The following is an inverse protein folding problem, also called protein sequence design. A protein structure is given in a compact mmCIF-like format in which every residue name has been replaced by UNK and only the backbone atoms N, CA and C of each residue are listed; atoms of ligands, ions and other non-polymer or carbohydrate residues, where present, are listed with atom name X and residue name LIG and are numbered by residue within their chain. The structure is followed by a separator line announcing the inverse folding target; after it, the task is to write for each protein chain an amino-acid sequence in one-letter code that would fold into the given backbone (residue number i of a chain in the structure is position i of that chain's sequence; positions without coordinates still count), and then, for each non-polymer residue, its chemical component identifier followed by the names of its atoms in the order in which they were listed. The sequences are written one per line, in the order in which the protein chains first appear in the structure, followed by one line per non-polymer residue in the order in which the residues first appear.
data_IF_529702189702
#
_entry.id   IF_529702189702
#
_cell.length_a   1.000
_cell.length_b   1.000
_cell.length_c   1.000
_cell.angle_alpha   90.00
_cell.angle_beta   90.00
_cell.angle_gamma   90.00
#
_symmetry.space_group_name_H-M   'P 1'
#
loop_
_entity.id
_entity.type
_entity.pdbx_description
1 polymer ?
#
# COMPACT_ATOMS: atom_id res chain seq x y z
N UNK A 1 -1.96 -22.14 9.40
CA UNK A 1 -1.77 -21.24 10.86
C UNK A 1 -1.30 -19.56 10.42
N UNK A 2 -2.32 -19.18 10.10
CA UNK A 2 -1.38 -17.93 9.74
C UNK A 2 -0.93 -17.02 10.93
N UNK A 3 0.55 -16.66 10.46
CA UNK A 3 1.55 -16.31 11.35
C UNK A 3 0.78 -14.59 11.44
N UNK A 4 -0.07 -14.30 12.54
CA UNK A 4 -0.10 -12.73 13.02
C UNK A 4 1.03 -12.07 13.08
N UNK A 5 0.92 -10.86 11.85
CA UNK A 5 2.31 -9.92 12.01
C UNK A 5 2.42 -9.15 13.32
N UNK A 6 3.89 -8.88 13.94
CA UNK A 6 3.98 -8.55 14.64
C UNK A 6 4.23 -7.36 15.22
N UNK A 7 2.88 -6.63 14.89
CA UNK A 7 2.17 -5.76 15.23
C UNK A 7 1.44 -5.16 16.51
N UNK A 8 1.16 -4.33 17.15
CA UNK A 8 0.82 -3.71 18.14
C UNK A 8 -0.77 -3.62 17.50
N UNK A 9 -1.05 -3.31 16.31
CA UNK A 9 -2.32 -2.82 15.95
C UNK A 9 -2.33 -3.38 14.90
N UNK A 10 -3.58 -3.09 13.51
CA UNK A 10 -3.78 -4.07 12.08
C UNK A 10 -2.63 -3.06 11.52
N UNK A 11 -1.83 -3.11 11.20
CA UNK A 11 -0.83 -2.42 10.28
C UNK A 11 -1.26 -1.97 9.19
N UNK A 12 -0.81 -0.65 8.69
CA UNK A 12 -1.73 -0.08 7.33
C UNK A 12 -0.61 -0.12 6.47
N UNK A 13 -0.37 -0.62 5.51
CA UNK A 13 -0.47 -0.81 4.06
C UNK A 13 -0.85 0.36 2.83
N UNK A 14 0.05 1.49 2.92
CA UNK A 14 -0.22 2.03 1.34
C UNK A 14 0.35 1.89 -0.06
N UNK A 15 -0.40 1.18 -0.69
CA UNK A 15 -0.22 0.96 -2.07
C UNK A 15 -0.54 1.85 -3.02
N UNK A 16 0.91 2.26 -4.13
CA UNK A 16 1.05 2.84 -5.14
C UNK A 16 0.88 2.04 -6.51
N UNK A 17 -0.32 2.25 -7.15
CA UNK A 17 -0.14 1.58 -8.46
C UNK A 17 -1.26 1.76 -8.76
N UNK A 18 -1.44 1.53 -10.11
CA UNK A 18 -2.60 2.03 -10.96
C UNK A 18 -3.84 1.16 -10.30
N UNK A 19 -4.81 2.21 -10.33
CA UNK A 19 -6.24 1.94 -9.15
C UNK A 19 -6.77 0.39 -10.41
N UNK A 20 -7.79 -0.65 -9.57
CA UNK A 20 -8.11 -1.51 -10.19
C UNK A 20 -7.47 -2.05 -11.48
N UNK A 21 -6.11 -2.51 -11.10
CA UNK A 21 -5.27 -3.76 -12.03
C UNK A 21 -5.34 -4.76 -10.78
N UNK A 22 -5.26 -6.34 -11.81
CA UNK A 22 -5.05 -7.49 -10.90
C UNK A 22 -3.77 -7.24 -9.56
N UNK A 23 -2.99 -6.51 -9.57
CA UNK A 23 -1.91 -6.56 -8.53
C UNK A 23 -2.54 -5.78 -7.34
N UNK A 24 -3.48 -5.15 -7.49
CA UNK A 24 -4.32 -4.40 -6.29
C UNK A 24 -4.90 -5.61 -5.84
N UNK A 25 -5.86 -5.75 -6.63
CA UNK A 25 -6.90 -6.83 -5.85
C UNK A 25 -5.63 -8.20 -5.33
N UNK A 26 -4.69 -8.97 -6.23
CA UNK A 26 -3.72 -9.87 -5.27
C UNK A 26 -3.32 -9.20 -4.22
N UNK A 27 -2.68 -8.09 -4.09
CA UNK A 27 -2.33 -7.21 -2.57
C UNK A 27 -3.33 -7.70 -1.68
N UNK A 28 -4.42 -7.12 -2.25
CA UNK A 28 -5.95 -7.12 -0.94
C UNK A 28 -6.16 -8.69 -0.47
N UNK A 29 -6.45 -9.51 -1.60
CA UNK A 29 -6.64 -10.69 -1.19
C UNK A 29 -5.64 -11.62 -0.31
N UNK A 30 -4.11 -11.31 -0.08
CA UNK A 30 -2.82 -11.99 0.17
C UNK A 30 -3.05 -11.13 1.77
N UNK A 31 -2.65 -9.41 1.78
CA UNK A 31 -3.11 -8.81 2.76
C UNK A 31 -4.01 -8.96 4.13
N UNK A 32 -5.48 -8.78 3.58
CA UNK A 32 -6.45 -8.34 4.37
C UNK A 32 -6.94 -9.49 4.96
N UNK A 33 -7.04 -10.47 4.61
CA UNK A 33 -6.56 -12.16 5.68
C UNK A 33 -6.11 -11.74 6.75
N UNK A 34 -5.00 -11.44 6.46
CA UNK A 34 -3.44 -11.62 7.72
C UNK A 34 -3.82 -10.06 8.62
N UNK A 35 -5.01 -9.70 8.75
CA UNK A 35 -5.00 -8.63 9.57
C UNK A 35 -4.20 -7.15 9.43
N UNK A 36 -3.86 -6.95 7.58
CA UNK A 36 -3.42 -5.69 7.43
C UNK A 36 -4.90 -4.56 6.93
N UNK A 37 -4.93 -3.38 6.77
CA UNK A 37 -5.47 -2.35 6.37
C UNK A 37 -4.62 -1.85 5.13
N UNK A 38 -5.73 -2.23 4.16
CA UNK A 38 -4.48 -1.84 2.64
C UNK A 38 -5.46 -0.64 2.19
N UNK A 39 -4.81 0.28 1.77
CA UNK A 39 -5.62 1.44 0.74
C UNK A 39 -4.81 1.84 -0.07
N UNK A 40 -4.86 2.01 -1.37
CA UNK A 40 -4.36 2.16 -2.52
C UNK A 40 -4.68 3.70 -2.89
N UNK A 41 -3.79 3.73 -3.33
CA UNK A 41 -3.53 5.41 -4.31
C UNK A 41 -2.71 5.09 -5.41
N UNK A 42 -3.05 5.86 -6.82
CA UNK A 42 -2.79 5.50 -8.02
C UNK A 42 -1.08 6.43 -8.67
N UNK A 43 -1.06 7.25 -7.69
CA UNK A 43 0.48 8.26 -8.40
C UNK A 43 1.26 8.26 -7.01
N UNK A 44 2.42 9.01 -7.50
CA UNK A 44 3.47 8.83 -6.31
C UNK A 44 2.91 10.33 -5.90
N UNK A 45 2.27 11.37 -6.04
CA UNK A 45 1.95 12.41 -5.53
C UNK A 45 0.78 12.06 -4.63
N UNK A 46 -0.34 11.52 -4.72
CA UNK A 46 -0.99 10.65 -4.05
C UNK A 46 -0.50 9.81 -2.89
N UNK A 47 0.54 9.43 -2.92
CA UNK A 47 1.08 8.81 -1.73
C UNK A 47 2.02 10.10 -1.10
N UNK A 48 2.70 11.41 -1.41
CA UNK A 48 3.25 11.73 -0.38
C UNK A 48 2.29 12.49 0.21
N UNK A 49 0.91 13.07 -0.56
CA UNK A 49 -0.26 13.76 0.16
C UNK A 49 -0.87 13.45 1.36
N UNK A 50 -1.18 11.70 1.21
CA UNK A 50 -2.11 10.90 1.76
C UNK A 50 -0.83 10.71 2.99
N UNK A 51 0.24 10.13 2.72
CA UNK A 51 1.09 8.97 3.62
C UNK A 51 1.13 9.61 5.04
N UNK A 52 0.86 11.05 5.34
CA UNK A 52 1.35 11.87 6.83
C UNK A 52 -0.43 11.79 7.80
N UNK A 53 -1.08 11.25 6.76
CA UNK A 53 -2.99 11.43 7.43
C UNK A 53 -2.91 10.43 7.77
N UNK A 54 -2.49 9.42 6.53
CA UNK A 54 -2.64 7.85 6.44
C UNK A 54 -1.92 6.79 7.88
N UNK A 55 -0.54 7.70 7.72
CA UNK A 55 0.40 7.31 9.19
C UNK A 55 0.94 5.50 8.62
N UNK A 56 1.31 5.08 7.58
CA UNK A 56 1.32 3.86 7.14
C UNK A 56 2.47 3.29 7.84
N UNK A 57 2.28 2.15 7.94
CA UNK A 57 3.68 0.88 8.84
C UNK A 57 4.24 0.57 7.43
N UNK A 58 3.99 0.44 5.99
CA UNK A 58 4.24 -0.03 5.17
C UNK A 58 3.93 0.95 4.14
N UNK A 59 4.99 1.27 3.09
CA UNK A 59 4.16 1.79 1.54
C UNK A 59 5.05 1.08 0.75
N UNK A 60 4.03 0.47 -0.30
CA UNK A 60 4.69 -0.56 -1.54
C UNK A 60 4.42 0.33 -2.89
N UNK A 61 5.70 0.64 -3.34
CA UNK A 61 5.59 1.91 -4.77
C UNK A 61 5.89 0.84 -5.79
N UNK A 62 4.58 0.68 -6.75
CA UNK A 62 5.29 0.42 -7.79
C UNK A 62 6.24 1.30 -8.71
N UNK A 63 6.93 0.14 -9.68
CA UNK A 63 7.91 1.31 -10.12
C UNK A 63 7.63 2.21 -11.40
N UNK A 64 6.56 1.55 -12.34
CA UNK A 64 6.04 2.36 -13.15
C UNK A 64 4.80 3.28 -13.01
N UNK A 65 4.98 4.06 -11.68
CA UNK A 65 3.67 5.07 -11.60
C UNK A 65 3.91 6.05 -12.23
N UNK A 66 2.80 6.87 -12.83
CA UNK A 66 2.03 7.61 -13.71
C UNK A 66 3.06 8.96 -14.04
N UNK A 67 3.45 9.34 -12.81
CA UNK A 67 3.45 11.12 -11.96
C UNK A 67 5.13 11.28 -11.78
N UNK A 68 5.85 10.14 -11.20
CA UNK A 68 6.94 10.15 -10.38
C UNK A 68 7.47 9.04 -10.39
N UNK A 69 9.02 8.79 -10.66
CA UNK A 69 9.51 7.93 -10.93
C UNK A 69 9.51 7.48 -9.33
N UNK A 70 9.40 6.34 -8.95
CA UNK A 70 9.05 5.69 -7.82
C UNK A 70 10.26 5.08 -7.07
N UNK A 71 11.76 5.80 -7.51
CA UNK A 71 13.02 5.72 -6.97
C UNK A 71 13.05 7.35 -6.11
N UNK A 72 12.72 8.32 -6.74
CA UNK A 72 12.54 9.58 -6.34
C UNK A 72 11.69 10.03 -5.18
N UNK A 73 10.44 9.21 -4.27
CA UNK A 73 9.60 9.32 -3.94
C UNK A 73 10.02 8.84 -2.18
#
# INVERSE_FOLDING_TARGET
MAHRAPFARSPVVLVANAAGTWLSQALASVLKPRGYRVQFVSSGREVLERAPAVRPDIVVLDADLPDLDGVSV
#
